data_IF_842535558513
#
_entry.id   IF_842535558513
#
_cell.length_a   1.000
_cell.length_b   1.000
_cell.length_c   1.000
_cell.angle_alpha   90.00
_cell.angle_beta   90.00
_cell.angle_gamma   90.00
#
_symmetry.space_group_name_H-M   'P 1'
#
loop_
_entity.id
_entity.type
_entity.pdbx_description
1 polymer ?
#
# COMPACT_ATOMS: atom_id res chain seq x y z
N UNK A 1 5.31 13.38 -0.83
CA UNK A 1 4.37 12.60 0.12
C UNK A 1 4.67 13.53 1.20
N UNK A 2 4.86 14.74 1.83
CA UNK A 2 5.29 15.49 2.63
C UNK A 2 4.26 16.82 2.12
N UNK A 3 4.37 17.02 0.73
CA UNK A 3 3.02 18.02 0.52
C UNK A 3 1.74 17.64 -0.04
N UNK A 4 1.84 16.19 -0.14
CA UNK A 4 0.49 15.78 -0.94
C UNK A 4 -0.30 15.72 0.55
N UNK A 5 0.47 15.54 1.49
CA UNK A 5 -0.16 15.01 2.94
C UNK A 5 -0.46 16.35 3.79
N UNK A 6 0.28 17.63 3.56
CA UNK A 6 -0.28 18.97 4.15
C UNK A 6 -0.72 19.59 3.66
N UNK A 7 -1.11 20.29 2.12
CA UNK A 7 -0.83 20.60 0.99
C UNK A 7 -2.01 19.80 0.31
N UNK A 8 -3.38 19.17 0.13
CA UNK A 8 -3.70 18.43 -0.17
C UNK A 8 -4.46 19.14 -1.56
N UNK A 9 -4.90 20.14 -1.58
CA UNK A 9 -5.40 20.81 -2.23
C UNK A 9 -4.45 21.45 -4.21
N UNK A 10 -3.44 21.95 -3.04
CA UNK A 10 -2.11 22.65 -4.26
C UNK A 10 -1.78 21.18 -5.18
N UNK A 11 -1.33 20.39 -4.12
CA UNK A 11 -1.01 19.06 -4.77
C UNK A 11 -1.97 18.50 -5.87
N UNK A 12 -3.27 18.33 -5.39
CA UNK A 12 -4.53 18.10 -6.53
C UNK A 12 -4.29 19.07 -7.83
N UNK A 13 -4.15 20.44 -7.70
CA UNK A 13 -3.96 21.15 -9.22
C UNK A 13 -2.64 20.94 -9.68
N UNK A 14 -1.60 20.57 -8.76
CA UNK A 14 -0.53 20.42 -9.73
C UNK A 14 -0.24 18.93 -9.92
N UNK A 15 -1.85 17.63 -9.90
CA UNK A 15 -2.06 16.63 -10.80
C UNK A 15 -0.33 15.91 -9.93
N UNK A 16 0.12 16.06 -8.57
CA UNK A 16 0.93 15.18 -8.20
C UNK A 16 0.77 14.13 -7.96
N UNK A 17 1.83 12.79 -8.65
CA UNK A 17 1.63 11.68 -8.11
C UNK A 17 2.94 11.01 -7.46
N UNK A 18 2.42 10.12 -6.32
CA UNK A 18 2.73 9.60 -5.57
C UNK A 18 4.01 8.36 -5.84
N UNK A 19 3.52 7.71 -7.02
CA UNK A 19 4.36 7.17 -7.67
C UNK A 19 4.49 7.50 -9.01
N UNK A 20 5.29 7.11 -10.07
CA UNK A 20 5.88 7.39 -11.27
C UNK A 20 4.91 6.37 -11.60
N UNK A 21 4.56 6.49 -13.68
CA UNK A 21 3.39 6.06 -13.98
C UNK A 21 3.78 4.51 -14.34
N UNK A 22 5.29 3.92 -14.69
CA UNK A 22 5.50 2.83 -15.03
C UNK A 22 5.52 1.75 -13.20
N UNK A 23 5.82 2.52 -12.06
CA UNK A 23 5.75 2.08 -10.95
C UNK A 23 4.39 1.28 -10.80
N UNK A 24 3.41 2.60 -10.72
CA UNK A 24 2.14 2.58 -10.61
C UNK A 24 1.33 1.14 -11.20
N UNK A 25 1.58 1.03 -12.90
CA UNK A 25 1.16 0.11 -13.64
C UNK A 25 1.63 -1.21 -12.80
N UNK A 26 3.12 -1.40 -12.36
CA UNK A 26 3.40 -2.46 -11.81
C UNK A 26 3.10 -2.86 -10.51
N UNK A 27 2.68 -2.05 -9.81
CA UNK A 27 1.99 -2.37 -8.41
C UNK A 27 0.56 -2.57 -8.66
N UNK A 28 0.02 -2.06 -9.68
CA UNK A 28 -1.69 -2.23 -9.81
C UNK A 28 -1.27 -3.72 -10.55
N UNK A 29 -0.87 -4.33 -11.30
CA UNK A 29 -0.94 -5.71 -11.90
C UNK A 29 -0.47 -6.60 -10.82
N UNK A 30 1.08 -6.17 -9.71
CA UNK A 30 1.34 -7.23 -8.87
C UNK A 30 0.16 -7.58 -7.83
N UNK A 31 -0.67 -6.26 -7.43
CA UNK A 31 -1.36 -6.08 -6.31
C UNK A 31 -2.86 -6.89 -7.16
N UNK A 32 -3.30 -7.02 -8.25
CA UNK A 32 -4.41 -7.50 -9.08
C UNK A 32 -4.17 -9.06 -9.09
N UNK A 33 -2.99 -9.37 -9.61
CA UNK A 33 -2.81 -10.82 -9.94
C UNK A 33 -2.66 -11.47 -8.12
N UNK A 34 -1.83 -10.73 -7.13
CA UNK A 34 -2.00 -11.27 -5.94
C UNK A 34 -3.25 -11.73 -5.12
N UNK A 35 -4.11 -10.33 -5.44
CA UNK A 35 -5.45 -10.61 -4.68
C UNK A 35 -6.21 -11.69 -5.62
N UNK A 36 -6.73 -11.68 -6.40
CA UNK A 36 -7.08 -12.86 -7.11
C UNK A 36 -6.73 -14.14 -7.49
N UNK A 37 -5.49 -14.26 -7.23
CA UNK A 37 -5.46 -15.73 -6.98
C UNK A 37 -5.71 -16.24 -5.92
N UNK A 38 -5.02 -15.32 -4.58
CA UNK A 38 -5.75 -15.11 -3.16
C UNK A 38 -7.61 -15.71 -3.31
N UNK A 39 -7.88 -15.10 -3.98
CA UNK A 39 -9.57 -15.32 -3.89
C UNK A 39 -9.47 -16.79 -4.47
N UNK A 40 -9.33 -17.17 -5.87
CA UNK A 40 -9.72 -18.08 -6.52
C UNK A 40 -9.19 -19.75 -5.58
N UNK A 41 -7.77 -19.31 -5.17
CA UNK A 41 -7.17 -20.47 -4.49
C UNK A 41 -8.35 -20.51 -2.80
N UNK A 42 -8.64 -20.25 -2.26
CA UNK A 42 -9.19 -19.75 -0.91
C UNK A 42 -8.35 -19.77 0.49
N UNK A 43 -6.92 -19.49 -0.57
CA UNK A 43 -5.87 -20.17 1.09
C UNK A 43 -6.14 -18.65 1.99
N UNK A 44 -6.19 -19.29 3.28
CA UNK A 44 -5.91 -18.55 4.24
C UNK A 44 -4.07 -18.06 4.83
N UNK A 45 -3.34 -16.99 4.37
CA UNK A 45 -2.21 -16.81 5.14
C UNK A 45 -2.48 -16.47 6.44
N UNK A 46 -2.73 -15.14 6.53
CA UNK A 46 -3.08 -14.40 8.11
C UNK A 46 -2.37 -13.48 7.64
N UNK A 47 -1.97 -12.90 6.20
CA UNK A 47 -1.44 -11.32 6.18
C UNK A 47 -1.92 -10.26 5.67
N UNK A 48 -1.50 -9.50 4.88
CA UNK A 48 -1.87 -7.67 4.78
C UNK A 48 -3.11 -8.48 3.72
N UNK A 49 -2.53 -9.34 2.72
CA UNK A 49 -3.78 -9.29 1.68
C UNK A 49 -4.87 -9.97 2.48
N UNK A 50 -5.08 -10.86 3.39
CA UNK A 50 -6.39 -11.24 3.52
C UNK A 50 -7.02 -10.77 4.68
N UNK A 51 -6.68 -9.68 5.29
CA UNK A 51 -7.31 -8.59 6.06
C UNK A 51 -7.72 -7.45 4.58
N UNK A 52 -6.93 -7.18 3.67
CA UNK A 52 -7.58 -6.25 2.64
C UNK A 52 -8.80 -7.15 2.01
N UNK A 53 -8.56 -8.70 1.06
CA UNK A 53 -9.67 -9.10 1.07
C UNK A 53 -10.95 -9.10 1.79
N UNK A 54 -11.06 -9.07 2.95
CA UNK A 54 -12.17 -9.12 4.18
C UNK A 54 -11.94 -7.65 4.43
N UNK A 55 -11.86 -6.99 4.51
CA UNK A 55 -12.21 -5.27 4.30
C UNK A 55 -12.99 -5.57 3.00
N UNK A 56 -12.58 -5.98 1.57
CA UNK A 56 -13.30 -5.81 0.65
C UNK A 56 -14.77 -6.64 0.59
N UNK A 57 -14.53 -7.65 1.52
CA UNK A 57 -15.61 -8.72 1.82
C UNK A 57 -16.85 -7.75 2.53
N UNK A 58 -16.24 -7.39 3.83
CA UNK A 58 -17.38 -6.51 4.80
C UNK A 58 -17.81 -5.21 4.41
N UNK A 59 -17.35 -4.57 3.15
CA UNK A 59 -17.75 -3.44 2.62
C UNK A 59 -18.50 -3.42 1.41
N UNK A 60 -18.97 -4.90 1.41
CA UNK A 60 -19.78 -4.75 -0.23
C UNK A 60 -21.20 -4.43 0.12
N UNK A 61 -21.44 -4.47 1.38
CA UNK A 61 -22.78 -4.07 1.40
C UNK A 61 -23.29 -2.38 1.69
N UNK A 62 -21.94 -1.93 2.32
CA UNK A 62 -22.16 -0.37 2.64
C UNK A 62 -20.97 0.40 1.84
N UNK A 63 -21.35 0.84 1.66
CA UNK A 63 -20.77 2.58 0.90
C UNK A 63 -20.56 3.09 2.19
N UNK A 64 -19.11 3.29 2.62
CA UNK A 64 -18.59 4.13 3.31
C UNK A 64 -18.49 5.76 3.09
N UNK A 65 -19.09 6.39 2.86
CA UNK A 65 -18.96 8.06 2.54
C UNK A 65 -18.57 7.86 1.13
N UNK A 66 -18.86 6.91 0.20
CA UNK A 66 -18.90 6.85 -1.16
C UNK A 66 -17.46 6.28 -1.41
N UNK A 67 -16.75 5.70 -0.60
CA UNK A 67 -15.15 4.65 -0.72
C UNK A 67 -15.55 3.35 -0.87
N UNK A 68 -15.70 2.51 -2.11
CA UNK A 68 -15.85 1.58 -2.25
C UNK A 68 -14.39 0.86 -2.14
N UNK A 69 -14.19 -0.12 -1.12
CA UNK A 69 -13.30 -0.63 -0.98
C UNK A 69 -12.85 -2.19 -2.25
N UNK A 70 -12.71 -1.18 -3.39
CA UNK A 70 -12.16 -2.18 -4.45
C UNK A 70 -10.93 -1.76 -5.55
N UNK A 71 -10.52 -2.55 -6.45
CA UNK A 71 -9.81 -2.31 -7.33
C UNK A 71 -8.77 -1.04 -6.87
N UNK A 72 -8.45 -0.01 -6.88
CA UNK A 72 -7.33 1.00 -7.19
C UNK A 72 -7.53 1.18 -5.74
N UNK A 73 -8.78 1.43 -4.95
CA UNK A 73 -8.68 2.15 -3.53
C UNK A 73 -7.84 0.71 -2.73
N UNK A 74 -8.35 -0.18 -2.70
CA UNK A 74 -7.59 -1.22 -2.27
C UNK A 74 -6.05 -1.49 -2.05
N UNK A 75 -5.80 -1.20 -3.74
CA UNK A 75 -4.34 -0.97 -3.91
C UNK A 75 -3.79 0.31 -3.48
N UNK A 76 -4.38 1.05 -3.13
CA UNK A 76 -3.80 2.16 -2.98
C UNK A 76 -3.91 1.90 -1.24
N UNK A 77 -4.46 1.28 -0.25
CA UNK A 77 -4.03 1.03 1.10
C UNK A 77 -2.46 -0.05 1.42
N UNK A 78 -2.81 -1.15 -0.10
CA UNK A 78 -1.46 -2.20 -0.22
C UNK A 78 -0.11 -1.25 -0.51
N UNK A 79 -0.41 -0.08 -1.13
CA UNK A 79 1.00 0.77 -1.49
C UNK A 79 1.10 1.16 -0.28
N UNK A 80 0.35 2.32 0.19
CA UNK A 80 0.48 3.16 1.40
C UNK A 80 1.04 2.46 2.47
N UNK A 81 0.76 0.96 2.58
CA UNK A 81 0.84 -0.01 4.21
C UNK A 81 2.66 -0.12 3.73
N UNK A 82 3.01 -0.49 2.79
CA UNK A 82 4.60 -0.86 1.83
C UNK A 82 5.48 0.12 1.85
N UNK A 83 4.94 1.61 1.70
CA UNK A 83 5.86 2.95 1.39
C UNK A 83 6.10 3.50 3.09
N UNK A 84 5.06 3.44 3.84
CA UNK A 84 5.16 3.67 5.30
C UNK A 84 6.16 2.70 5.73
N UNK A 85 6.20 1.68 5.87
CA UNK A 85 7.04 0.52 6.38
C UNK A 85 7.93 0.31 6.22
N UNK A 86 8.16 0.45 5.09
CA UNK A 86 9.55 0.65 4.01
C UNK A 86 11.18 1.06 4.70
N UNK A 87 10.48 2.73 4.16
CA UNK A 87 11.63 3.47 5.30
C UNK A 87 12.28 3.19 6.43
N UNK A 88 10.97 3.29 6.97
CA UNK A 88 11.34 3.41 8.62
C UNK A 88 11.47 2.37 8.91
N UNK A 89 11.48 1.35 8.26
CA UNK A 89 12.04 -0.02 8.98
C UNK A 89 13.50 -0.31 8.47
N UNK A 90 13.70 -0.15 7.17
CA UNK A 90 15.14 -0.34 6.28
C UNK A 90 15.88 1.03 6.67
N UNK A 91 15.61 1.90 6.99
CA UNK A 91 16.76 2.79 7.36
C UNK A 91 17.22 2.51 8.90
N UNK A 92 16.40 1.86 9.80
CA UNK A 92 16.81 1.65 11.39
C UNK A 92 17.57 0.74 11.39
N UNK A 93 17.21 -0.61 10.31
CA UNK A 93 18.04 -1.65 10.23
C UNK A 93 19.57 -1.45 9.48
N UNK A 94 19.38 -0.49 8.87
CA UNK A 94 20.97 -0.30 7.94
C UNK A 94 21.58 0.51 9.10
N UNK A 95 21.44 1.47 9.62
CA UNK A 95 21.78 1.99 10.82
C UNK A 95 22.68 1.51 11.87
N UNK A 96 21.69 0.39 12.51
CA UNK A 96 21.92 -0.79 13.55
C UNK A 96 22.74 -1.48 13.44
N UNK A 97 23.16 -2.12 11.60
CA UNK A 97 24.26 -3.04 11.02
C UNK A 97 25.07 -2.14 11.17
N UNK A 98 25.22 -0.48 10.94
CA UNK A 98 26.52 -0.23 10.36
C UNK A 98 26.79 0.10 11.82
N UNK A 99 26.04 0.38 12.35
CA UNK A 99 26.43 0.68 14.26
C UNK A 99 27.59 -0.60 15.22
N UNK A 100 26.43 -1.88 14.33
CA UNK A 100 26.96 -2.91 15.16
C UNK A 100 28.74 -3.30 14.69
N UNK A 101 28.74 -3.11 13.10
CA UNK A 101 30.27 -3.02 12.67
C UNK A 101 31.29 -2.20 13.08
N UNK A 102 31.11 -0.93 13.32
CA UNK A 102 32.03 -0.01 14.12
C UNK A 102 32.12 -0.48 15.48
N UNK A 103 31.48 -0.78 16.09
CA UNK A 103 31.77 -1.36 17.99
C UNK A 103 31.91 -2.85 17.88
N UNK A 104 31.93 -3.38 16.86
CA UNK A 104 32.93 -5.09 16.55
C UNK A 104 33.97 -4.42 16.34
#
# INVERSE_FOLDING_TARGET
MLAMFFLPDISRMANLKSFGKETTIFLRKIFSETITRRMESGEKRYDLIDILIEIKKNSSDEEIEGFKFDGDDLMAQAASFFSGGFDSSTIPIAFTLYELALQL
#
